data_IF_029339137640
#
_entry.id   IF_029339137640
#
_cell.length_a   1.000
_cell.length_b   1.000
_cell.length_c   1.000
_cell.angle_alpha   90.00
_cell.angle_beta   90.00
_cell.angle_gamma   90.00
#
_symmetry.space_group_name_H-M   'P 1'
#
loop_
_entity.id
_entity.type
_entity.pdbx_description
1 polymer ?
#
# COMPACT_ATOMS: atom_id res chain seq x y z
N UNK A 1 84.24 25.18 -29.86
CA UNK A 1 84.74 24.52 -31.17
C UNK A 1 83.20 26.41 -31.90
N UNK A 2 83.20 27.33 -32.00
CA UNK A 2 83.74 28.38 -32.67
C UNK A 2 83.37 28.11 -34.53
N UNK A 3 82.62 29.05 -34.63
CA UNK A 3 82.32 29.39 -36.55
C UNK A 3 81.99 28.25 -37.19
N UNK A 4 80.79 28.78 -38.36
CA UNK A 4 81.02 29.68 -39.39
C UNK A 4 79.79 29.86 -39.71
N UNK A 5 79.04 30.73 -39.64
CA UNK A 5 79.22 31.85 -41.00
C UNK A 5 78.63 31.47 -42.58
N UNK A 6 78.18 31.97 -43.07
CA UNK A 6 77.76 33.48 -44.03
C UNK A 6 76.14 33.16 -44.67
N UNK A 7 75.90 35.08 -44.91
CA UNK A 7 75.41 35.44 -46.09
C UNK A 7 74.19 34.89 -46.85
N UNK A 8 73.31 35.66 -47.19
CA UNK A 8 72.77 37.16 -47.32
C UNK A 8 72.47 37.12 -48.95
N UNK A 9 71.59 38.17 -49.63
CA UNK A 9 71.37 38.44 -50.78
C UNK A 9 69.68 38.87 -50.75
N UNK A 10 69.54 40.43 -50.59
CA UNK A 10 69.82 41.78 -51.24
C UNK A 10 67.99 41.60 -52.45
N UNK A 11 67.16 42.67 -51.44
CA UNK A 11 65.88 43.81 -51.95
C UNK A 11 65.04 43.22 -52.88
N UNK A 12 63.92 44.04 -52.54
CA UNK A 12 63.41 44.93 -53.02
C UNK A 12 61.67 45.21 -52.75
N UNK A 13 61.53 46.40 -52.48
CA UNK A 13 60.24 47.15 -52.14
C UNK A 13 59.52 47.52 -53.37
N UNK A 14 58.31 46.99 -53.73
CA UNK A 14 57.02 48.02 -54.63
C UNK A 14 55.67 47.78 -54.18
N UNK A 15 54.95 48.69 -53.79
CA UNK A 15 53.75 49.36 -53.95
C UNK A 15 52.78 48.42 -53.47
N UNK A 16 51.70 49.50 -52.86
CA UNK A 16 50.28 49.13 -52.32
C UNK A 16 49.57 48.99 -53.54
N UNK A 17 48.20 48.15 -52.84
CA UNK A 17 47.20 48.34 -53.70
C UNK A 17 46.49 47.76 -52.73
N UNK A 18 45.37 48.60 -51.96
CA UNK A 18 44.15 48.50 -50.85
C UNK A 18 42.95 47.29 -51.87
N UNK A 19 42.91 46.57 -50.89
CA UNK A 19 41.82 46.05 -50.98
C UNK A 19 41.23 45.68 -49.97
N UNK A 20 39.89 46.04 -49.37
CA UNK A 20 39.00 45.89 -48.28
C UNK A 20 38.04 44.58 -48.90
N UNK A 21 38.57 43.71 -48.32
CA UNK A 21 37.73 42.25 -48.47
C UNK A 21 36.61 42.73 -47.03
N UNK A 22 35.43 42.35 -47.48
CA UNK A 22 34.58 42.48 -46.60
C UNK A 22 34.49 40.82 -45.98
N UNK A 23 35.16 40.53 -44.95
CA UNK A 23 34.69 39.59 -44.34
C UNK A 23 33.26 39.76 -44.10
N UNK A 24 31.97 38.52 -44.85
CA UNK A 24 31.06 38.33 -43.99
C UNK A 24 31.07 37.71 -42.88
N UNK A 25 31.11 38.02 -41.71
CA UNK A 25 30.91 37.25 -40.52
C UNK A 25 29.27 36.91 -40.37
N UNK A 26 29.03 35.18 -41.10
CA UNK A 26 28.01 34.36 -40.63
C UNK A 26 28.61 34.14 -38.92
N UNK A 27 28.07 34.87 -37.92
CA UNK A 27 27.82 34.39 -36.94
C UNK A 27 26.84 33.24 -37.02
N UNK A 28 27.56 31.72 -37.28
CA UNK A 28 26.25 30.63 -36.75
C UNK A 28 25.57 30.71 -35.37
N UNK A 29 24.45 31.18 -35.19
CA UNK A 29 23.84 31.05 -34.17
C UNK A 29 24.07 29.90 -33.75
N UNK A 30 24.57 28.89 -32.89
CA UNK A 30 24.41 27.80 -32.33
C UNK A 30 23.63 28.33 -31.33
N UNK A 31 21.97 27.95 -31.84
CA UNK A 31 21.27 27.72 -30.49
C UNK A 31 21.71 26.61 -29.93
N UNK A 32 22.59 26.53 -28.85
CA UNK A 32 22.29 25.85 -27.78
C UNK A 32 21.31 26.02 -27.44
N UNK A 33 20.62 24.75 -27.57
CA UNK A 33 19.07 24.70 -27.06
C UNK A 33 19.15 24.48 -25.72
N UNK A 34 18.30 25.37 -24.77
CA UNK A 34 18.77 25.47 -23.69
C UNK A 34 18.08 24.38 -22.58
N UNK A 35 19.44 22.94 -22.54
CA UNK A 35 19.26 22.31 -22.03
C UNK A 35 18.61 22.39 -20.98
N UNK A 36 17.17 22.21 -20.27
CA UNK A 36 16.57 22.42 -19.08
C UNK A 36 17.72 21.71 -17.90
N UNK A 37 18.45 22.46 -17.40
CA UNK A 37 18.86 22.54 -15.68
C UNK A 37 18.21 22.17 -14.94
N UNK A 38 17.82 20.70 -15.05
CA UNK A 38 16.64 19.95 -14.29
C UNK A 38 17.41 19.71 -12.67
N UNK A 39 16.96 20.26 -12.25
CA UNK A 39 17.14 21.16 -10.78
C UNK A 39 17.23 19.85 -9.65
N UNK A 40 17.89 19.93 -8.60
CA UNK A 40 17.65 19.24 -7.52
C UNK A 40 15.96 18.96 -6.81
N UNK A 41 15.34 17.38 -6.63
CA UNK A 41 14.10 17.59 -6.47
C UNK A 41 13.89 18.66 -5.27
N UNK A 42 12.66 19.37 -5.49
CA UNK A 42 12.08 20.26 -4.24
C UNK A 42 10.34 20.22 -3.78
N UNK A 43 10.24 19.41 -2.63
CA UNK A 43 8.95 19.35 -2.25
C UNK A 43 8.43 20.68 -1.68
N UNK A 44 7.36 20.97 -2.10
CA UNK A 44 6.70 22.48 -1.97
C UNK A 44 5.38 21.95 -1.19
N UNK A 45 4.88 20.67 -1.40
CA UNK A 45 3.85 20.90 -0.29
C UNK A 45 3.07 19.70 -0.29
N UNK A 46 2.73 19.32 0.88
CA UNK A 46 1.96 17.64 1.05
C UNK A 46 0.37 17.90 1.83
N UNK A 47 -0.39 17.62 1.12
CA UNK A 47 -2.37 17.69 1.46
C UNK A 47 -2.71 16.37 1.07
N UNK A 48 -3.17 15.93 2.33
CA UNK A 48 -3.73 16.46 3.39
C UNK A 48 -2.07 16.30 4.34
N UNK A 49 -2.08 16.85 5.27
CA UNK A 49 -0.92 17.05 6.52
C UNK A 49 -0.82 16.39 7.60
N UNK A 50 -2.15 15.49 7.68
CA UNK A 50 -2.47 14.85 9.22
C UNK A 50 -3.46 13.65 8.64
N UNK A 51 -3.42 12.62 9.22
CA UNK A 51 -4.17 11.56 8.85
C UNK A 51 -4.23 10.23 9.27
N UNK A 52 -4.80 8.99 9.07
CA UNK A 52 -4.26 7.66 9.61
C UNK A 52 -3.45 7.07 8.59
N UNK A 53 -2.46 6.31 9.19
CA UNK A 53 -2.05 5.32 8.35
C UNK A 53 -3.00 4.92 7.11
N UNK A 54 -2.68 4.45 5.93
CA UNK A 54 -3.18 4.47 4.53
C UNK A 54 -3.69 5.55 4.15
N UNK A 55 -3.94 6.54 4.75
CA UNK A 55 -4.13 8.24 4.09
C UNK A 55 -3.57 8.08 2.74
N UNK A 56 -4.48 8.65 1.90
CA UNK A 56 -3.59 9.42 0.36
C UNK A 56 -3.71 10.67 0.44
N UNK A 57 -2.18 10.72 0.25
CA UNK A 57 -1.17 11.66 0.04
C UNK A 57 -0.74 12.46 -1.29
N UNK A 58 -1.15 13.94 -1.31
CA UNK A 58 -0.55 14.55 -2.81
C UNK A 58 0.71 15.20 -1.94
N UNK A 59 1.90 14.83 -3.20
CA UNK A 59 2.96 15.54 -2.90
C UNK A 59 3.53 16.46 -4.16
N UNK A 60 3.30 17.83 -3.50
CA UNK A 60 3.33 18.78 -4.82
C UNK A 60 5.29 18.88 -4.78
N UNK A 61 5.80 19.62 -6.12
CA UNK A 61 6.76 19.93 -5.87
C UNK A 61 7.03 20.32 -7.29
N UNK A 62 8.64 20.19 -7.96
CA UNK A 62 9.73 20.50 -8.68
C UNK A 62 10.79 19.68 -8.82
N UNK A 63 10.88 18.75 -10.29
CA UNK A 63 11.53 18.13 -10.51
C UNK A 63 11.74 17.24 -9.73
N UNK A 64 10.60 16.29 -9.76
CA UNK A 64 10.27 14.80 -8.79
C UNK A 64 10.34 13.89 -9.81
N UNK A 65 10.46 13.77 -11.42
CA UNK A 65 10.47 12.93 -11.97
C UNK A 65 11.72 11.86 -11.38
N UNK A 66 11.47 10.52 -11.91
CA UNK A 66 11.99 9.58 -11.56
C UNK A 66 12.22 8.51 -9.73
N UNK A 67 11.52 9.29 -9.08
CA UNK A 67 11.42 9.29 -7.33
C UNK A 67 11.62 7.86 -7.26
N UNK A 68 12.22 7.70 -6.38
CA UNK A 68 12.90 6.20 -6.49
C UNK A 68 12.42 5.49 -4.82
N UNK A 69 12.28 6.48 -4.18
CA UNK A 69 11.24 6.20 -2.87
C UNK A 69 10.38 7.38 -2.46
N UNK A 70 9.85 7.42 -1.19
CA UNK A 70 9.20 8.04 -0.57
C UNK A 70 8.98 7.53 0.67
N UNK A 71 9.94 8.22 1.33
CA UNK A 71 9.81 7.66 2.86
C UNK A 71 8.95 8.87 3.88
N UNK A 72 8.47 8.11 5.01
CA UNK A 72 8.04 8.21 6.31
C UNK A 72 8.70 8.00 7.15
N UNK A 73 9.66 9.03 7.62
CA UNK A 73 10.75 8.64 8.20
C UNK A 73 11.91 7.52 7.44
N UNK A 74 11.83 6.80 8.44
CA UNK A 74 12.79 5.64 7.48
C UNK A 74 11.84 4.29 6.99
N UNK A 75 10.27 4.68 6.80
CA UNK A 75 9.91 3.49 6.85
C UNK A 75 9.60 3.74 5.45
N UNK A 76 9.41 2.99 4.23
CA UNK A 76 9.04 3.35 2.72
C UNK A 76 7.55 3.20 2.74
N UNK A 77 7.04 4.38 1.76
CA UNK A 77 5.39 4.37 1.12
C UNK A 77 5.61 3.27 0.09
N UNK A 78 4.44 3.35 0.00
CA UNK A 78 4.02 2.98 -1.60
C UNK A 78 3.75 4.25 -2.31
N UNK A 79 4.12 4.41 -3.37
CA UNK A 79 3.74 5.60 -4.20
C UNK A 79 3.41 5.33 -5.55
N UNK A 80 2.75 6.29 -6.70
CA UNK A 80 3.02 6.44 -8.19
C UNK A 80 3.21 8.03 -8.44
N UNK A 81 4.30 8.01 -9.13
CA UNK A 81 4.72 8.88 -9.74
C UNK A 81 3.41 9.22 -10.92
N UNK A 82 3.10 10.65 -10.59
CA UNK A 82 1.79 11.39 -11.64
C UNK A 82 2.80 12.61 -12.61
N UNK A 83 3.50 13.30 -12.44
CA UNK A 83 4.15 13.81 -13.73
C UNK A 83 5.75 14.07 -12.42
N UNK A 84 6.34 15.56 -12.93
CA UNK A 84 6.96 15.60 -12.45
C UNK A 84 7.51 16.81 -11.24
N UNK A 85 5.96 16.91 -10.89
CA UNK A 85 5.44 18.26 -9.87
C UNK A 85 4.95 17.32 -9.01
N UNK A 86 4.50 15.99 -9.17
CA UNK A 86 3.50 15.21 -8.43
C UNK A 86 3.02 13.97 -7.79
N UNK A 87 3.38 13.61 -6.90
CA UNK A 87 3.52 11.89 -6.85
C UNK A 87 2.25 11.68 -5.62
N UNK A 88 1.75 10.64 -6.02
CA UNK A 88 0.55 10.05 -4.58
C UNK A 88 1.31 9.36 -3.94
N UNK A 89 1.33 9.14 -2.53
CA UNK A 89 1.58 7.94 -1.85
C UNK A 89 0.53 8.03 -0.69
N UNK A 90 0.37 6.61 -0.36
CA UNK A 90 0.27 6.33 0.69
C UNK A 90 0.50 5.99 2.18
N UNK A 91 -0.22 6.48 3.06
CA UNK A 91 0.52 6.82 4.46
C UNK A 91 1.40 5.33 4.99
N UNK A 92 2.66 4.88 5.53
CA UNK A 92 2.95 3.42 5.72
C UNK A 92 2.05 2.96 7.06
N UNK A 93 1.79 2.05 6.93
CA UNK A 93 1.03 1.14 8.53
C UNK A 93 2.86 1.29 9.41
N UNK A 94 2.29 1.08 10.70
CA UNK A 94 3.17 1.25 11.68
C UNK A 94 3.72 2.39 11.90
N UNK A 95 3.57 3.61 11.07
CA UNK A 95 4.54 4.90 11.27
C UNK A 95 4.02 5.13 11.74
N UNK A 96 5.08 6.75 12.23
CA UNK A 96 4.63 7.47 13.59
C UNK A 96 5.20 8.80 12.66
N UNK A 97 4.24 9.73 13.56
CA UNK A 97 4.46 11.50 12.85
C UNK A 97 6.10 11.79 12.68
N UNK A 98 6.33 11.88 11.25
CA UNK A 98 7.57 12.00 10.60
C UNK A 98 7.56 12.96 9.35
N UNK A 99 8.87 13.26 9.28
CA UNK A 99 9.32 14.02 8.27
C UNK A 99 8.78 13.35 6.80
N UNK A 100 8.78 13.48 5.97
CA UNK A 100 8.32 13.04 4.39
C UNK A 100 9.30 13.48 3.67
N UNK A 101 10.67 12.21 2.87
CA UNK A 101 11.26 12.65 2.11
C UNK A 101 11.16 11.28 0.90
N UNK A 102 11.37 12.70 -0.35
CA UNK A 102 11.27 12.10 -1.77
C UNK A 102 12.46 11.91 -2.14
N UNK A 103 13.17 9.92 -2.67
CA UNK A 103 14.51 10.66 -3.26
C UNK A 103 14.12 10.22 -4.47
N UNK A 104 15.11 10.92 -5.55
CA UNK A 104 15.48 10.41 -6.64
C UNK A 104 17.05 10.79 -7.21
N UNK A 105 17.33 9.96 -8.37
CA UNK A 105 18.87 9.92 -8.72
C UNK A 105 19.47 11.28 -8.47
N UNK A 106 18.35 12.65 -8.51
CA UNK A 106 18.84 14.03 -8.36
C UNK A 106 19.18 14.58 -7.28
N UNK A 107 19.04 13.81 -6.46
CA UNK A 107 19.13 13.78 -5.16
C UNK A 107 17.90 13.61 -4.30
N UNK A 108 17.33 14.62 -2.89
CA UNK A 108 16.18 13.89 -2.33
C UNK A 108 16.30 15.19 -1.67
N UNK A 109 14.37 15.55 -1.29
CA UNK A 109 13.66 16.51 -0.53
C UNK A 109 12.68 15.91 0.31
N UNK A 110 12.50 16.95 1.48
CA UNK A 110 11.91 16.54 2.35
C UNK A 110 10.68 17.36 2.87
N UNK A 111 9.35 17.01 3.32
CA UNK A 111 8.51 17.94 3.73
C UNK A 111 9.11 19.47 4.48
N UNK A 112 8.36 20.45 4.22
CA UNK A 112 8.51 21.60 5.36
C UNK A 112 8.11 21.29 6.86
N UNK A 113 7.53 20.32 7.04
CA UNK A 113 6.71 20.06 8.23
C UNK A 113 6.15 18.70 8.21
N UNK A 114 6.47 17.91 9.88
CA UNK A 114 5.84 16.33 9.28
C UNK A 114 4.58 15.94 9.10
N UNK A 115 4.65 14.91 8.74
CA UNK A 115 3.08 14.40 8.77
C UNK A 115 2.19 14.20 10.04
N UNK A 116 1.51 14.57 10.30
CA UNK A 116 0.93 14.23 11.66
C UNK A 116 0.19 12.45 11.52
N UNK A 117 0.59 11.66 11.87
CA UNK A 117 -0.32 10.33 12.16
C UNK A 117 -0.99 10.24 13.01
N UNK A 118 -2.66 9.95 12.59
CA UNK A 118 -3.63 10.50 13.84
C UNK A 118 -4.74 9.72 13.55
N UNK A 119 -4.21 7.64 14.46
CA UNK A 119 -5.55 6.67 13.83
C UNK A 119 -6.68 6.64 14.65
N UNK A 120 -7.16 6.52 14.72
CA UNK A 120 -8.84 6.19 15.70
C UNK A 120 -8.40 5.45 16.76
N UNK A 121 -8.85 6.12 17.63
CA UNK A 121 -8.45 5.86 19.29
C UNK A 121 -9.20 4.50 19.82
N UNK A 122 -10.64 4.46 18.53
CA UNK A 122 -11.23 2.89 19.30
C UNK A 122 -10.38 1.94 19.19
N UNK A 123 -9.19 2.04 18.41
CA UNK A 123 -8.61 0.58 17.77
C UNK A 123 -7.30 0.50 18.60
N UNK A 124 -7.43 -0.49 19.44
CA UNK A 124 -6.18 -0.54 20.53
C UNK A 124 -4.43 -0.45 20.00
N UNK A 125 -3.72 -0.39 20.52
CA UNK A 125 -2.81 0.31 20.55
C UNK A 125 -1.40 -0.72 19.59
N UNK A 126 -2.03 -2.19 19.98
CA UNK A 126 -1.48 -3.49 20.39
C UNK A 126 -1.41 -3.95 18.85
N UNK A 127 -2.99 -3.26 17.81
CA UNK A 127 -3.14 -3.97 16.53
C UNK A 127 -2.33 -3.49 15.67
N UNK A 128 -1.69 -4.21 14.82
CA UNK A 128 -0.33 -4.12 13.98
C UNK A 128 -0.93 -3.12 12.76
N UNK A 129 -2.33 -3.42 12.25
CA UNK A 129 -2.48 -2.62 11.31
C UNK A 129 -4.31 -1.79 11.49
N UNK A 130 -4.31 -0.39 12.12
CA UNK A 130 -4.91 -0.08 12.40
C UNK A 130 -6.23 1.10 10.98
N UNK A 131 -5.82 0.81 10.20
CA UNK A 131 -6.18 1.01 9.06
C UNK A 131 -6.58 0.00 7.87
N UNK A 132 -7.44 -0.02 6.95
CA UNK A 132 -7.59 -0.97 5.80
C UNK A 132 -6.70 -0.60 5.10
N UNK A 133 -6.14 -1.57 3.57
CA UNK A 133 -5.56 -1.44 2.83
C UNK A 133 -5.25 -2.12 1.97
N UNK A 134 -5.27 -1.94 0.34
CA UNK A 134 -4.66 -3.16 -0.91
C UNK A 134 -3.37 -2.82 -0.50
N UNK A 135 -3.09 -4.69 -0.75
CA UNK A 135 -1.43 -4.76 -0.87
C UNK A 135 -0.96 -4.34 -2.44
N UNK A 136 0.00 -3.37 -2.01
CA UNK A 136 0.57 -3.11 -3.01
C UNK A 136 2.05 -3.93 -4.04
N UNK A 137 2.20 -5.02 -3.10
CA UNK A 137 2.66 -6.08 -3.73
C UNK A 137 2.39 -6.86 -5.37
N UNK A 138 2.64 -6.95 -6.04
CA UNK A 138 2.60 -7.30 -7.25
C UNK A 138 1.43 -9.30 -6.76
N UNK A 139 0.69 -9.73 -7.30
CA UNK A 139 0.03 -10.37 -7.15
C UNK A 139 1.20 -11.72 -8.56
N UNK A 140 1.84 -12.56 -7.39
CA UNK A 140 2.41 -13.97 -8.11
C UNK A 140 1.59 -14.30 -9.01
N UNK A 141 2.52 -15.01 -10.09
CA UNK A 141 1.50 -14.96 -11.45
C UNK A 141 0.76 -16.38 -11.33
N UNK A 142 1.19 -17.12 -10.75
CA UNK A 142 -0.01 -18.59 -10.15
C UNK A 142 -0.57 -18.89 -9.40
N UNK A 143 -0.94 -17.35 -9.02
CA UNK A 143 -2.39 -17.08 -7.92
C UNK A 143 -3.65 -18.11 -8.77
N UNK A 144 -4.58 -18.91 -8.20
CA UNK A 144 -5.49 -19.78 -8.91
C UNK A 144 -6.94 -19.93 -7.91
N UNK A 145 -6.89 -19.22 -6.57
CA UNK A 145 -7.56 -19.42 -5.71
C UNK A 145 -7.95 -18.16 -4.58
N UNK A 146 -8.62 -18.25 -3.87
CA UNK A 146 -8.80 -16.84 -2.93
C UNK A 146 -9.71 -17.64 -1.66
N UNK A 147 -9.43 -16.30 -0.32
CA UNK A 147 -9.91 -17.28 0.79
C UNK A 147 -10.38 -16.00 1.60
N UNK A 148 -11.48 -15.95 1.64
CA UNK A 148 -12.07 -14.72 2.62
C UNK A 148 -11.77 -15.57 3.99
N UNK A 149 -10.73 -14.05 5.09
CA UNK A 149 -10.64 -14.27 6.04
C UNK A 149 -11.07 -13.14 7.09
N UNK A 150 -11.62 -13.01 8.44
CA UNK A 150 -11.72 -11.89 9.34
C UNK A 150 -10.91 -11.83 10.83
N UNK A 151 -10.93 -11.12 11.53
CA UNK A 151 -9.91 -10.48 12.78
C UNK A 151 -11.11 -10.63 13.67
N UNK A 152 -11.57 -10.41 14.43
CA UNK A 152 -12.46 -9.98 15.54
C UNK A 152 -11.41 -10.34 17.28
N UNK A 153 -11.90 -9.19 17.70
CA UNK A 153 -11.03 -8.78 19.03
C UNK A 153 -12.55 -8.26 20.13
N UNK A 154 -11.54 -8.36 21.39
CA UNK A 154 -12.26 -7.50 22.26
C UNK A 154 -11.09 -6.08 22.68
N UNK A 155 -11.64 -5.02 23.09
CA UNK A 155 -11.28 -3.90 22.96
C UNK A 155 -11.19 -3.68 24.85
N UNK A 156 -10.23 -4.48 25.38
CA UNK A 156 -10.15 -4.77 26.85
C UNK A 156 -10.19 -3.15 27.40
N UNK A 157 -9.83 -2.54 26.82
CA UNK A 157 -10.15 -0.26 27.13
C UNK A 157 -11.26 -0.41 28.13
N UNK A 158 -12.25 -0.78 27.15
CA UNK A 158 -13.93 -0.57 28.14
C UNK A 158 -14.79 -2.03 28.93
N UNK A 159 -15.30 -1.40 30.00
CA UNK A 159 -15.68 -2.42 30.52
C UNK A 159 -16.56 -3.93 29.70
N UNK A 160 -17.64 -3.49 28.64
CA UNK A 160 -18.57 -3.97 27.98
C UNK A 160 -17.62 -4.97 27.38
N UNK A 161 -16.01 -5.32 27.03
CA UNK A 161 -15.56 -6.22 26.45
C UNK A 161 -15.81 -7.33 26.90
N UNK A 162 -16.16 -7.80 28.47
CA UNK A 162 -15.69 -8.99 28.98
C UNK A 162 -17.07 -9.73 28.63
N UNK A 163 -18.18 -9.32 28.17
CA UNK A 163 -19.34 -9.90 27.49
C UNK A 163 -19.59 -9.39 26.17
N UNK A 164 -18.13 -9.27 25.12
CA UNK A 164 -18.24 -8.81 23.71
C UNK A 164 -18.63 -9.84 23.36
N UNK A 165 -19.37 -9.89 21.61
CA UNK A 165 -19.37 -10.72 20.58
C UNK A 165 -19.61 -10.21 19.15
N UNK A 166 -19.55 -11.12 18.41
CA UNK A 166 -19.40 -10.75 17.29
C UNK A 166 -20.58 -12.16 16.39
N UNK A 167 -21.79 -11.25 16.13
CA UNK A 167 -22.44 -12.41 15.23
C UNK A 167 -21.86 -12.41 13.67
N UNK A 168 -22.05 -13.56 13.05
CA UNK A 168 -21.60 -13.50 11.39
C UNK A 168 -22.97 -14.34 10.89
N UNK A 169 -23.72 -13.18 10.01
CA UNK A 169 -25.16 -14.15 9.44
C UNK A 169 -24.53 -14.75 8.13
N UNK A 170 -23.33 -14.36 7.58
CA UNK A 170 -23.02 -14.87 6.19
C UNK A 170 -21.45 -14.20 5.98
N UNK A 171 -20.66 -14.83 5.06
CA UNK A 171 -19.51 -14.32 4.80
C UNK A 171 -19.53 -14.55 2.78
N UNK A 172 -18.96 -13.98 2.29
CA UNK A 172 -19.26 -14.14 0.79
C UNK A 172 -17.88 -13.59 0.01
N UNK A 173 -17.31 -14.21 -1.02
CA UNK A 173 -16.23 -14.08 -1.51
C UNK A 173 -16.74 -13.91 -3.05
N UNK A 174 -16.33 -12.49 -4.04
CA UNK A 174 -16.97 -12.93 -5.35
C UNK A 174 -15.26 -11.68 -5.98
N UNK A 175 -15.17 -12.63 -7.14
CA UNK A 175 -13.91 -12.15 -7.79
C UNK A 175 -14.34 -11.62 -9.33
N UNK A 176 -14.03 -10.19 -9.77
CA UNK A 176 -14.58 -9.76 -11.09
C UNK A 176 -13.25 -10.67 -11.60
N UNK A 177 -13.58 -11.14 -12.77
CA UNK A 177 -12.71 -11.57 -14.09
C UNK A 177 -13.37 -11.12 -15.29
N UNK A 178 -12.36 -9.88 -16.38
CA UNK A 178 -13.34 -10.05 -17.49
C UNK A 178 -14.80 -9.22 -17.48
N UNK A 179 -14.80 -7.87 -16.60
CA UNK A 179 -15.70 -7.33 -16.31
C UNK A 179 -16.60 -8.15 -15.57
N UNK A 180 -16.86 -9.18 -15.36
CA UNK A 180 -17.80 -10.30 -14.92
C UNK A 180 -17.64 -10.74 -13.11
N UNK A 181 -18.56 -10.67 -12.66
CA UNK A 181 -18.48 -10.72 -10.99
C UNK A 181 -18.94 -12.95 -11.17
N UNK A 182 -17.78 -13.17 -10.28
CA UNK A 182 -17.98 -14.56 -9.89
C UNK A 182 -18.30 -14.45 -8.29
N UNK A 183 -18.74 -15.34 -7.49
CA UNK A 183 -19.45 -15.82 -6.54
C UNK A 183 -18.39 -16.90 -6.05
N UNK A 184 -17.16 -16.93 -5.50
CA UNK A 184 -16.40 -17.90 -5.21
C UNK A 184 -17.45 -18.97 -3.80
N UNK A 185 -17.43 -18.17 -3.20
CA UNK A 185 -17.81 -18.95 -1.86
C UNK A 185 -18.81 -17.83 -1.04
N UNK A 186 -20.35 -18.58 -0.34
CA UNK A 186 -21.14 -17.55 -0.02
C UNK A 186 -22.11 -19.06 1.09
N UNK A 187 -21.19 -18.06 1.99
CA UNK A 187 -21.28 -19.21 3.13
C UNK A 187 -22.35 -18.57 4.46
N UNK A 188 -23.34 -19.57 4.40
CA UNK A 188 -24.52 -18.69 5.41
C UNK A 188 -24.33 -19.31 6.74
N UNK A 189 -24.52 -18.51 8.27
CA UNK A 189 -24.76 -19.34 9.10
C UNK A 189 -23.28 -19.89 9.66
N UNK A 190 -22.38 -20.27 9.00
CA UNK A 190 -20.94 -20.56 9.38
C UNK A 190 -19.82 -19.75 9.07
N UNK A 191 -18.62 -20.16 9.96
CA UNK A 191 -17.50 -19.68 9.71
C UNK A 191 -16.89 -20.84 10.41
N UNK A 192 -15.22 -21.27 10.02
CA UNK A 192 -13.86 -22.09 10.85
C UNK A 192 -13.47 -20.71 11.09
N UNK A 193 -12.20 -21.32 12.61
CA UNK A 193 -11.65 -20.27 12.86
C UNK A 193 -10.34 -21.07 13.71
N UNK A 194 -9.90 -20.25 14.23
CA UNK A 194 -8.51 -20.40 15.65
C UNK A 194 -8.47 -19.16 16.05
N UNK A 195 -8.02 -19.14 17.49
CA UNK A 195 -7.36 -18.35 18.13
C UNK A 195 -5.78 -18.09 18.32
N UNK A 196 -5.33 -16.80 17.50
CA UNK A 196 -4.03 -16.48 17.73
C UNK A 196 -3.85 -15.76 19.18
N UNK A 197 -2.21 -15.39 19.12
CA UNK A 197 -1.34 -14.45 20.02
C UNK A 197 -1.82 -13.06 19.53
N UNK A 198 -2.16 -12.20 20.69
CA UNK A 198 -2.44 -10.95 20.10
C UNK A 198 -1.27 -10.58 21.38
N UNK A 199 -0.48 -10.64 21.74
CA UNK A 199 0.66 -10.23 22.38
C UNK A 199 1.84 -11.04 22.46
N UNK A 200 2.76 -10.58 21.20
CA UNK A 200 3.06 -10.17 20.50
C UNK A 200 1.93 -10.33 19.05
N UNK A 201 1.19 -9.14 18.40
CA UNK A 201 0.50 -9.41 17.51
C UNK A 201 0.40 -10.33 16.25
N UNK A 202 -0.10 -11.47 16.30
CA UNK A 202 0.25 -12.83 15.64
C UNK A 202 1.77 -13.63 16.00
N UNK A 203 2.01 -13.64 17.05
CA UNK A 203 3.11 -14.07 17.41
C UNK A 203 3.49 -15.31 17.32
N UNK A 204 4.77 -15.76 16.15
CA UNK A 204 4.51 -16.81 15.83
C UNK A 204 2.90 -17.63 14.60
N UNK A 205 3.65 -17.59 13.46
CA UNK A 205 2.55 -17.75 12.54
C UNK A 205 1.60 -19.22 12.68
N UNK A 206 2.50 -19.96 13.76
CA UNK A 206 1.71 -21.51 13.66
C UNK A 206 1.33 -21.96 14.58
N UNK A 207 1.26 -20.75 16.17
CA UNK A 207 0.34 -20.72 16.90
C UNK A 207 -1.41 -20.32 16.80
N UNK A 208 -2.15 -21.37 16.75
CA UNK A 208 -3.40 -21.46 16.75
C UNK A 208 -3.67 -22.16 18.21
N UNK A 209 -4.99 -22.23 18.93
CA UNK A 209 -5.99 -22.97 19.74
C UNK A 209 -7.18 -22.97 18.89
N UNK A 210 -8.26 -23.96 19.57
CA UNK A 210 -9.65 -23.98 18.88
C UNK A 210 -10.61 -22.79 18.69
N UNK A 211 -11.06 -22.13 18.02
CA UNK A 211 -11.92 -21.52 18.05
C UNK A 211 -13.46 -21.63 18.73
N UNK A 212 -13.88 -21.24 19.62
CA UNK A 212 -15.05 -21.73 20.40
C UNK A 212 -16.05 -21.05 19.52
N UNK A 213 -16.83 -21.70 18.92
CA UNK A 213 -18.16 -20.79 18.52
C UNK A 213 -19.31 -21.44 19.20
N UNK A 214 -20.62 -20.72 18.76
CA UNK A 214 -22.22 -21.34 19.39
C UNK A 214 -22.97 -20.72 18.09
N UNK A 215 -24.33 -21.55 17.89
CA UNK A 215 -25.10 -20.86 16.20
C UNK A 215 -26.31 -20.07 16.71
N UNK A 216 -27.21 -19.23 16.83
CA UNK A 216 -28.08 -18.42 17.44
C UNK A 216 -28.83 -19.06 16.30
N UNK A 217 -29.71 -19.96 16.41
CA UNK A 217 -30.99 -20.25 15.62
C UNK A 217 -31.66 -19.30 15.23
N UNK A 218 -32.20 -18.12 15.93
CA UNK A 218 -33.07 -17.18 15.73
C UNK A 218 -32.61 -16.16 14.68
N UNK A 219 -31.36 -16.00 14.66
CA UNK A 219 -30.57 -15.34 13.91
C UNK A 219 -29.71 -15.55 12.97
N UNK A 220 -29.66 -17.16 12.65
CA UNK A 220 -29.39 -17.79 11.38
C UNK A 220 -27.53 -17.58 11.67
N UNK A 221 -26.90 -17.15 12.66
CA UNK A 221 -25.89 -16.06 12.88
C UNK A 221 -24.55 -17.10 13.74
N UNK A 222 -23.43 -17.59 13.16
CA UNK A 222 -22.75 -18.29 13.75
C UNK A 222 -22.10 -16.75 15.47
N UNK A 223 -21.70 -17.55 16.64
CA UNK A 223 -21.14 -16.23 17.32
C UNK A 223 -20.43 -16.79 17.91
N UNK A 224 -19.62 -15.31 17.92
CA UNK A 224 -18.03 -15.47 18.70
C UNK A 224 -17.73 -14.88 19.66
N UNK A 225 -17.82 -15.51 20.95
CA UNK A 225 -17.35 -14.94 22.05
C UNK A 225 -16.30 -14.33 22.51
N UNK A 226 -15.93 -13.42 21.65
CA UNK A 226 -14.26 -12.77 21.56
C UNK A 226 -13.92 -12.19 23.34
N UNK A 227 -15.14 -11.69 24.20
CA UNK A 227 -14.85 -11.52 25.37
C UNK A 227 -14.22 -12.37 26.45
N UNK A 228 -14.48 -13.64 26.31
CA UNK A 228 -14.02 -14.90 26.59
C UNK A 228 -12.63 -14.79 26.97
N UNK A 229 -11.75 -14.79 25.75
CA UNK A 229 -10.75 -14.87 25.31
C UNK A 229 -10.47 -13.47 25.13
N UNK A 230 -10.08 -12.38 26.05
CA UNK A 230 -9.76 -11.21 25.03
C UNK A 230 -8.53 -11.06 25.41
N UNK A 231 -7.13 -12.43 25.99
CA UNK A 231 -5.81 -12.19 25.27
C UNK A 231 -5.81 -12.58 24.44
N UNK A 232 -6.47 -12.93 23.17
CA UNK A 232 -6.45 -13.60 22.00
C UNK A 232 -7.13 -12.85 20.64
N UNK A 233 -6.47 -13.13 19.37
CA UNK A 233 -7.29 -12.78 18.57
C UNK A 233 -8.06 -13.76 17.72
N UNK A 234 -9.15 -13.33 17.15
CA UNK A 234 -10.15 -14.30 16.69
C UNK A 234 -10.14 -14.57 15.60
N UNK A 235 -9.24 -15.66 14.91
CA UNK A 235 -8.92 -14.91 13.34
C UNK A 235 -10.39 -16.11 12.82
N UNK A 236 -11.65 -15.96 11.87
CA UNK A 236 -12.22 -16.51 11.10
C UNK A 236 -11.74 -16.62 9.41
N UNK A 237 -12.38 -17.55 8.98
CA UNK A 237 -12.12 -17.50 7.54
C UNK A 237 -13.59 -18.78 7.03
N UNK A 238 -13.79 -18.60 5.60
CA UNK A 238 -14.58 -19.19 4.88
C UNK A 238 -14.72 -20.65 5.09
N UNK A 239 -16.17 -21.18 5.55
CA UNK A 239 -15.79 -22.79 5.95
C UNK A 239 -15.83 -23.10 4.36
N UNK A 240 -16.36 -22.95 3.20
CA UNK A 240 -16.06 -23.41 2.12
C UNK A 240 -14.71 -23.80 1.40
N UNK A 241 -14.40 -24.99 0.84
CA UNK A 241 -13.50 -25.26 0.54
C UNK A 241 -13.04 -24.03 -0.53
N UNK A 242 -11.72 -23.97 -0.94
CA UNK A 242 -10.98 -22.54 -1.78
C UNK A 242 -11.57 -23.20 -3.15
N UNK A 243 -12.11 -22.48 -3.74
CA UNK A 243 -12.70 -22.51 -5.37
C UNK A 243 -11.73 -22.27 -6.18
N UNK A 244 -10.98 -22.87 -7.55
CA UNK A 244 -10.66 -22.19 -8.30
C UNK A 244 -10.88 -20.87 -9.22
N UNK A 245 -10.12 -19.72 -9.42
CA UNK A 245 -10.63 -19.01 -10.24
C UNK A 245 -11.06 -19.20 -11.33
N UNK A 246 -11.92 -18.38 -11.93
CA UNK A 246 -12.19 -18.92 -13.72
C UNK A 246 -11.00 -18.21 -14.57
N UNK A 247 -10.63 -18.57 -15.59
CA UNK A 247 -9.55 -18.23 -16.62
C UNK A 247 -10.00 -17.00 -17.10
N UNK A 248 -9.15 -15.92 -17.00
CA UNK A 248 -9.41 -14.63 -17.26
C UNK A 248 -8.25 -13.41 -17.01
N UNK A 249 -8.69 -12.20 -17.22
CA UNK A 249 -7.87 -11.55 -16.53
C UNK A 249 -8.28 -11.14 -15.30
N UNK A 250 -7.89 -11.39 -14.27
CA UNK A 250 -8.22 -10.87 -12.56
C UNK A 250 -8.29 -9.63 -12.53
N UNK A 251 -9.56 -8.53 -12.17
CA UNK A 251 -9.43 -7.23 -11.59
C UNK A 251 -9.14 -7.54 -10.39
N UNK A 252 -9.50 -8.03 -9.31
CA UNK A 252 -9.74 -8.27 -7.89
C UNK A 252 -10.54 -9.16 -7.29
N UNK A 253 -10.74 -9.00 -6.31
CA UNK A 253 -11.91 -9.96 -5.58
C UNK A 253 -12.52 -8.96 -4.57
N UNK A 254 -13.79 -9.11 -3.81
CA UNK A 254 -14.28 -8.70 -2.84
C UNK A 254 -14.84 -9.38 -1.70
N UNK A 255 -14.06 -9.63 -0.69
CA UNK A 255 -14.75 -10.28 0.39
C UNK A 255 -16.09 -9.23 1.48
N UNK A 256 -17.03 -9.90 1.57
CA UNK A 256 -18.10 -9.40 2.49
C UNK A 256 -18.73 -10.23 3.51
N UNK A 257 -19.33 -9.90 4.52
CA UNK A 257 -19.70 -10.30 5.63
C UNK A 257 -20.60 -9.69 6.31
N UNK A 258 -22.24 -9.77 6.79
CA UNK A 258 -22.98 -9.42 7.05
C UNK A 258 -23.17 -9.80 8.89
N UNK A 259 -22.46 -8.89 9.52
CA UNK A 259 -22.06 -8.96 11.20
C UNK A 259 -22.92 -8.43 12.25
N UNK A 260 -23.20 -8.55 13.61
CA UNK A 260 -23.42 -7.78 14.59
C UNK A 260 -22.42 -7.78 15.37
N UNK A 261 -21.93 -6.64 15.87
CA UNK A 261 -20.65 -6.59 16.66
C UNK A 261 -21.39 -5.80 17.28
N UNK A 262 -21.08 -6.34 19.15
CA UNK A 262 -21.32 -5.75 20.39
C UNK A 262 -20.34 -4.90 20.83
N UNK A 263 -20.88 -4.28 21.79
CA UNK A 263 -20.34 -3.20 22.42
C UNK A 263 -18.88 -4.02 23.18
N UNK A 264 -17.82 -3.61 22.83
CA UNK A 264 -16.36 -4.06 23.43
C UNK A 264 -15.92 -5.02 22.56
N UNK A 265 -16.57 -5.13 21.07
CA UNK A 265 -15.56 -6.05 20.00
C UNK A 265 -15.36 -5.01 19.09
N UNK A 266 -14.58 -5.62 18.31
CA UNK A 266 -13.79 -4.58 16.92
C UNK A 266 -14.01 -6.06 15.51
N UNK A 267 -14.10 -5.84 14.34
CA UNK A 267 -13.97 -6.67 13.43
C UNK A 267 -13.22 -6.10 12.61
N UNK A 268 -12.38 -6.90 11.52
CA UNK A 268 -12.27 -6.60 10.23
C UNK A 268 -11.91 -7.86 9.23
N UNK A 269 -12.01 -7.55 8.26
CA UNK A 269 -12.37 -8.57 7.03
C UNK A 269 -11.27 -8.64 5.81
N UNK A 270 -10.83 -9.28 5.31
CA UNK A 270 -10.07 -9.48 4.05
C UNK A 270 -10.19 -10.62 3.79
N UNK A 271 -9.15 -10.87 2.49
CA UNK A 271 -9.00 -12.16 1.63
C UNK A 271 -7.14 -12.37 1.20
N UNK A 272 -7.08 -13.80 1.02
CA UNK A 272 -6.08 -13.86 0.77
C UNK A 272 -6.24 -14.64 -0.53
N UNK A 273 -5.11 -14.39 -1.75
CA UNK A 273 -4.86 -14.89 -2.45
C UNK A 273 -4.34 -16.16 -2.67
N UNK A 274 -4.34 -17.50 -3.23
CA UNK A 274 -4.01 -19.06 -2.84
C UNK A 274 -3.55 -19.44 -4.20
N UNK A 275 -1.88 -20.05 -4.46
CA UNK A 275 -1.53 -20.94 -5.40
C UNK A 275 -2.56 -22.51 -6.11
N UNK A 276 -2.63 -22.75 -4.75
CA UNK A 276 -3.25 -24.39 -4.39
C UNK A 276 -4.33 -23.93 -3.96
N UNK A 277 -6.02 -24.50 -4.01
CA UNK A 277 -6.68 -24.47 -3.28
C UNK A 277 -6.53 -25.96 -2.87
N UNK A 278 -5.83 -26.55 -2.51
CA UNK A 278 -6.09 -27.84 -1.41
C UNK A 278 -4.68 -27.85 -0.41
N UNK A 279 -3.86 -27.03 -0.92
CA UNK A 279 -2.26 -26.82 0.40
C UNK A 279 -2.70 -25.79 1.47
N UNK A 280 -2.49 -26.11 2.67
CA UNK A 280 -2.99 -25.53 3.60
C UNK A 280 -1.67 -24.48 3.37
N UNK A 281 -1.80 -23.89 4.66
CA UNK A 281 -0.66 -22.69 5.03
C UNK A 281 0.51 -23.65 5.32
N UNK A 282 1.51 -22.71 5.30
CA UNK A 282 3.30 -23.36 5.33
C UNK A 282 3.99 -22.88 4.84
N UNK A 283 5.25 -23.68 5.27
CA UNK A 283 6.29 -23.15 4.22
C UNK A 283 6.55 -23.24 2.90
N UNK A 284 7.00 -21.81 1.93
CA UNK A 284 6.69 -21.97 0.56
C UNK A 284 5.65 -21.19 0.39
N UNK A 285 4.93 -20.19 1.15
CA UNK A 285 4.35 -18.80 0.89
C UNK A 285 3.00 -19.42 -0.49
N UNK A 286 2.36 -20.38 0.16
CA UNK A 286 0.96 -20.65 -0.37
C UNK A 286 0.11 -19.73 -0.96
N UNK A 287 0.23 -18.66 0.17
CA UNK A 287 -0.68 -18.07 0.19
C UNK A 287 -0.28 -16.11 0.35
N UNK A 288 -0.53 -15.20 -0.30
CA UNK A 288 -0.23 -14.02 0.13
C UNK A 288 -2.01 -13.05 0.61
N UNK A 289 -1.62 -12.22 1.31
CA UNK A 289 -2.96 -11.28 1.82
C UNK A 289 -3.25 -10.44 0.69
N UNK A 290 -4.49 -9.93 0.28
CA UNK A 290 -4.71 -9.41 -0.87
C UNK A 290 -4.89 -7.65 -0.47
N UNK A 291 -4.75 -7.61 1.32
CA UNK A 291 -5.57 -6.77 2.13
C UNK A 291 -6.49 -6.63 2.83
N UNK A 292 -6.85 -5.68 3.48
CA UNK A 292 -8.02 -5.50 5.13
C UNK A 292 -8.75 -4.53 4.79
N UNK A 293 -10.27 -4.52 4.91
CA UNK A 293 -11.22 -3.42 5.41
C UNK A 293 -10.65 -2.79 6.39
N UNK A 294 -11.15 -1.35 6.89
CA UNK A 294 -11.20 -0.69 7.64
C UNK A 294 -11.68 -1.46 9.27
N UNK A 295 -10.77 -1.14 10.62
CA UNK A 295 -11.93 -1.65 11.33
C UNK A 295 -13.90 -1.30 11.36
N UNK A 296 -14.52 -2.01 11.80
CA UNK A 296 -15.87 -1.94 11.71
C UNK A 296 -15.98 -1.96 13.74
N UNK A 297 -17.14 -0.86 14.05
CA UNK A 297 -17.19 -0.84 15.57
C UNK A 297 -18.45 -1.33 16.00
N UNK A 298 -18.86 -1.24 17.39
CA UNK A 298 -20.03 -1.24 17.71
C UNK A 298 -21.77 -1.37 17.03
N UNK A 299 -22.82 -2.03 16.88
CA UNK A 299 -23.89 -1.48 16.58
C UNK A 299 -24.54 -2.27 17.10
N UNK A 300 -25.79 -1.65 17.17
CA UNK A 300 -27.08 -2.25 17.51
C UNK A 300 -27.76 -3.47 16.26
N UNK A 301 -27.96 -3.34 15.14
CA UNK A 301 -28.27 -3.22 13.79
C UNK A 301 -27.25 -4.13 13.19
N UNK A 302 -27.37 -5.09 12.49
CA UNK A 302 -26.68 -5.67 11.40
C UNK A 302 -25.90 -4.82 10.51
N UNK A 303 -24.82 -4.93 10.05
CA UNK A 303 -23.72 -4.19 9.03
C UNK A 303 -23.27 -5.20 8.14
N UNK A 304 -22.99 -4.79 6.66
CA UNK A 304 -22.00 -4.76 6.26
C UNK A 304 -20.73 -4.80 6.16
N UNK A 305 -19.34 -5.69 6.79
CA UNK A 305 -18.34 -5.33 6.48
C UNK A 305 -17.85 -6.01 5.56
N UNK A 306 -17.18 -4.99 4.70
CA UNK A 306 -16.40 -5.08 3.33
C UNK A 306 -14.95 -4.84 2.85
N UNK A 307 -14.35 -5.61 1.97
CA UNK A 307 -13.02 -5.20 1.58
C UNK A 307 -12.95 -5.86 0.21
N UNK A 308 -12.41 -4.78 -0.31
CA UNK A 308 -11.97 -5.25 -1.85
C UNK A 308 -10.63 -4.89 -2.53
N UNK A 309 -10.10 -5.54 -3.00
CA UNK A 309 -8.55 -5.18 -4.23
C UNK A 309 -8.93 -4.67 -5.70
N UNK A 310 -10.16 -4.47 -6.22
CA UNK A 310 -10.70 -4.14 -7.46
C UNK A 310 -10.66 -2.68 -7.31
N UNK A 311 -9.22 -2.73 -8.58
CA UNK A 311 -8.85 -1.53 -8.99
C UNK A 311 -7.47 -1.22 -8.41
N UNK A 312 -7.12 -1.66 -7.44
CA UNK A 312 -5.48 -1.81 -6.94
C UNK A 312 -5.44 -0.84 -5.61
N UNK A 313 -4.86 -0.50 -5.52
CA UNK A 313 -4.12 0.83 -3.99
C UNK A 313 -4.79 2.26 -5.05
N UNK A 314 -5.24 2.79 -4.27
CA UNK A 314 -5.94 3.65 -4.48
C UNK A 314 -5.07 5.32 -4.09
N UNK A 315 -3.88 4.87 -5.48
CA UNK A 315 -3.16 6.30 -5.83
C UNK A 315 -4.09 7.04 -6.62
#
# INVERSE_FOLDING_TARGET
>A
MRAFYQKSWIRQIAARRSAIRSALFIACIISVGGFAQIGSPEMISISPTVGPEGTRLEITGENLDGATAVLFGATPASFKQISHRKIVALVPHKVSTSMITVETPRGSSSSRFPFIVYNDPRIPEEVSYKAGYVNAAPRPANFNSARLWGIAIADTRVPAHKAAQVEIAWTRLSCRINDKDFVLNDDLGHVNGGLYIRHPWFGGNDYHEPMPSSYNEAEHATVIRVGERADRIWHFWSPSPRATLPVGTLEGCAAKARVKISPGALLQVGFDYWRNPTVGYGSGGNNQEAGTSNWYFPSSEWQEAEFSDIGGPQF
#
